data_IF_799143306091
#
_entry.id   IF_799143306091
#
_cell.length_a   1.000
_cell.length_b   1.000
_cell.length_c   1.000
_cell.angle_alpha   90.00
_cell.angle_beta   90.00
_cell.angle_gamma   90.00
#
_symmetry.space_group_name_H-M   'P 1'
#
loop_
_entity.id
_entity.type
_entity.pdbx_description
1 polymer ?
#
# COMPACT_ATOMS: atom_id res chain seq x y z
N UNK A 1 -6.23 25.65 10.96
CA UNK A 1 -4.53 25.01 11.21
C UNK A 1 -4.78 24.60 9.27
N UNK A 2 -3.76 24.56 8.87
CA UNK A 2 -3.63 23.84 6.77
C UNK A 2 -2.91 22.32 7.32
N UNK A 3 -3.50 21.51 7.45
CA UNK A 3 -2.67 19.73 7.60
C UNK A 3 -1.96 20.35 5.89
N UNK A 4 -0.83 19.74 6.11
CA UNK A 4 0.10 20.03 4.44
C UNK A 4 0.54 18.96 4.33
N UNK A 5 0.62 17.79 3.39
CA UNK A 5 1.65 16.55 3.09
C UNK A 5 2.24 16.85 2.11
N UNK A 6 3.64 16.72 3.12
CA UNK A 6 4.91 17.28 2.85
C UNK A 6 5.64 16.10 1.64
N UNK A 7 6.44 16.73 0.58
CA UNK A 7 6.67 15.46 -0.32
C UNK A 7 7.91 14.36 0.73
N UNK A 8 8.34 13.23 0.87
CA UNK A 8 8.98 12.44 1.29
C UNK A 8 8.17 12.23 2.48
N UNK A 9 6.52 12.43 2.79
CA UNK A 9 5.80 12.01 3.71
C UNK A 9 5.68 10.33 3.83
N UNK A 10 5.73 9.52 4.54
CA UNK A 10 5.69 8.10 4.07
C UNK A 10 5.16 7.36 5.53
N UNK A 11 4.42 6.40 5.11
CA UNK A 11 3.83 5.62 6.17
C UNK A 11 2.65 4.63 5.34
N UNK A 12 2.62 3.69 6.36
CA UNK A 12 1.29 3.08 5.91
C UNK A 12 0.44 3.24 5.60
N UNK A 13 -0.39 2.43 4.65
CA UNK A 13 -1.60 3.05 4.04
C UNK A 13 -3.39 2.97 5.88
N UNK A 14 -2.77 2.29 6.40
CA UNK A 14 -3.77 2.40 7.61
C UNK A 14 -3.14 3.66 8.17
N UNK A 15 -1.94 4.41 8.36
CA UNK A 15 -1.32 5.25 9.08
C UNK A 15 -1.97 6.48 8.47
N UNK A 16 -1.85 6.45 7.01
CA UNK A 16 -2.50 7.36 6.19
C UNK A 16 -3.48 7.93 6.33
N UNK A 17 -4.11 6.92 6.07
CA UNK A 17 -5.87 7.08 5.98
C UNK A 17 -6.40 7.72 8.00
N UNK A 18 -5.50 6.97 8.90
CA UNK A 18 -6.25 7.58 10.01
C UNK A 18 -5.57 9.02 10.19
N UNK A 19 -4.35 9.58 9.76
CA UNK A 19 -4.01 10.84 9.88
C UNK A 19 -4.49 11.02 9.06
N UNK A 20 -5.04 11.37 7.81
CA UNK A 20 -5.63 12.31 6.78
C UNK A 20 -6.97 12.00 6.19
N UNK A 21 -8.03 13.04 6.22
CA UNK A 21 -9.11 13.06 5.61
C UNK A 21 -9.09 12.24 4.24
N UNK A 22 -10.20 11.35 3.53
CA UNK A 22 -10.66 11.07 2.50
C UNK A 22 -10.58 12.12 1.47
N UNK A 23 -11.24 12.90 1.38
CA UNK A 23 -10.99 14.19 0.64
C UNK A 23 -9.74 14.81 0.40
N UNK A 24 -9.05 14.74 1.81
CA UNK A 24 -7.50 15.94 1.63
C UNK A 24 -6.58 14.62 0.90
N UNK A 25 -6.86 13.57 1.16
CA UNK A 25 -6.15 12.23 0.79
C UNK A 25 -6.01 12.47 -1.38
N UNK A 26 -7.38 12.01 -1.41
CA UNK A 26 -7.81 11.85 -2.92
C UNK A 26 -7.29 13.15 -3.46
N UNK A 27 -7.39 14.74 -3.35
CA UNK A 27 -6.84 15.58 -3.71
C UNK A 27 -4.72 15.66 -4.21
N UNK A 28 -4.64 14.64 -3.32
CA UNK A 28 -3.12 14.74 -3.67
C UNK A 28 -3.05 12.80 -4.05
N UNK A 29 -4.24 12.66 -4.54
CA UNK A 29 -3.73 11.43 -6.09
C UNK A 29 -4.06 10.28 -4.96
N UNK A 30 -4.42 10.06 -3.93
CA UNK A 30 -4.73 8.59 -3.37
C UNK A 30 -6.62 8.36 -2.29
N UNK A 31 -6.83 7.78 -3.87
CA UNK A 31 -8.65 7.84 -3.62
C UNK A 31 -8.66 6.21 -2.76
N UNK A 32 -9.80 5.91 -1.97
CA UNK A 32 -10.47 5.07 -1.51
C UNK A 32 -11.44 4.45 -3.03
N UNK A 33 -10.71 3.44 -3.54
CA UNK A 33 -11.74 2.73 -5.10
C UNK A 33 -12.96 1.61 -4.51
N UNK A 34 -12.87 1.44 -3.39
CA UNK A 34 -13.82 0.14 -3.02
C UNK A 34 -13.73 -0.60 -1.89
N UNK A 35 -14.40 -1.07 -1.31
CA UNK A 35 -14.20 -2.24 -0.17
C UNK A 35 -14.21 -3.46 -0.86
N UNK A 36 -13.96 -4.71 -0.19
CA UNK A 36 -14.02 -6.20 -0.38
C UNK A 36 -15.21 -6.14 0.87
N UNK A 37 -16.10 -6.14 0.29
CA UNK A 37 -17.35 -7.05 1.29
C UNK A 37 -17.03 -8.54 2.16
N UNK A 38 -17.01 -8.38 3.37
CA UNK A 38 -16.75 -9.65 4.17
C UNK A 38 -16.97 -11.11 3.22
N UNK A 39 -15.48 -12.03 2.55
CA UNK A 39 -14.87 -12.71 1.93
C UNK A 39 -14.84 -13.44 2.72
N UNK A 40 -16.06 -14.32 3.14
CA UNK A 40 -16.22 -15.38 3.86
C UNK A 40 -15.42 -17.18 3.31
N UNK A 41 -14.35 -16.93 3.30
CA UNK A 41 -13.53 -18.41 2.86
C UNK A 41 -14.09 -19.55 4.08
N UNK A 42 -13.82 -20.69 4.13
CA UNK A 42 -13.43 -21.50 5.18
C UNK A 42 -12.91 -21.15 6.16
N UNK A 43 -11.98 -20.29 5.76
CA UNK A 43 -10.31 -20.38 7.28
C UNK A 43 -10.26 -18.94 7.39
N UNK A 44 -11.25 -18.06 6.80
CA UNK A 44 -10.37 -16.78 6.97
C UNK A 44 -11.93 -15.48 6.43
N UNK A 45 -12.15 -14.32 6.65
CA UNK A 45 -12.85 -13.34 6.67
C UNK A 45 -11.88 -12.25 6.11
N UNK A 46 -12.33 -11.50 4.98
CA UNK A 46 -11.44 -10.68 4.11
C UNK A 46 -11.96 -9.85 4.31
N UNK A 47 -12.12 -8.82 5.00
CA UNK A 47 -12.00 -7.21 4.80
C UNK A 47 -10.95 -6.02 4.40
N UNK A 48 -11.37 -6.05 3.12
CA UNK A 48 -10.44 -5.31 2.52
C UNK A 48 -10.56 -3.42 1.92
N UNK A 49 -9.97 -2.76 2.61
CA UNK A 49 -10.34 -1.22 1.45
C UNK A 49 -9.27 -1.11 0.36
N UNK A 50 -9.65 -0.85 -0.70
CA UNK A 50 -8.69 -0.63 -1.90
C UNK A 50 -8.90 0.72 -1.97
N UNK A 51 -7.19 1.22 -1.96
CA UNK A 51 -7.21 1.87 -2.25
C UNK A 51 -6.12 2.42 -3.64
N UNK A 52 -6.81 3.46 -4.84
CA UNK A 52 -6.07 3.82 -5.83
C UNK A 52 -4.72 5.13 -5.65
N UNK A 53 -3.74 4.78 -6.15
CA UNK A 53 -2.80 6.04 -6.07
C UNK A 53 -2.18 5.94 -7.24
N UNK A 54 -1.95 7.50 -7.81
CA UNK A 54 -1.33 7.49 -8.61
C UNK A 54 0.03 7.71 -8.86
N UNK A 55 0.95 6.95 -9.68
CA UNK A 55 2.27 6.44 -9.44
C UNK A 55 2.97 7.20 -10.79
N UNK A 56 4.18 7.62 -10.32
CA UNK A 56 4.85 7.66 -11.73
C UNK A 56 4.92 6.85 -12.95
N UNK A 57 4.33 5.69 -12.87
CA UNK A 57 4.00 4.32 -14.11
C UNK A 57 2.59 4.09 -14.39
N UNK A 58 1.49 5.37 -13.77
CA UNK A 58 -0.07 5.14 -14.17
C UNK A 58 -0.55 5.18 -12.65
N UNK A 59 -1.66 4.54 -12.60
CA UNK A 59 -2.48 4.03 -11.41
C UNK A 59 -1.97 2.84 -10.81
N UNK A 60 -1.89 2.97 -9.45
CA UNK A 60 -1.54 1.39 -9.13
C UNK A 60 -2.45 1.24 -7.93
N UNK A 61 -3.42 0.41 -7.38
CA UNK A 61 -3.77 -0.33 -6.50
C UNK A 61 -2.73 -0.50 -4.96
N UNK A 62 -3.67 -0.16 -4.00
CA UNK A 62 -3.16 -0.54 -2.48
C UNK A 62 -4.62 -1.37 -2.17
N UNK A 63 -3.83 -2.48 -1.92
CA UNK A 63 -4.94 -3.45 -1.14
C UNK A 63 -4.26 -4.01 0.16
N UNK A 64 -2.94 -3.72 0.81
CA UNK A 64 -2.84 -3.73 2.05
C UNK A 64 -3.00 -2.96 3.05
N UNK A 65 -3.11 -3.14 4.40
CA UNK A 65 -2.88 -1.91 5.33
C UNK A 65 -1.88 -1.63 5.77
N UNK A 66 -1.12 -2.80 5.35
CA UNK A 66 0.81 -2.46 5.20
C UNK A 66 1.20 -2.05 4.33
N UNK A 67 0.74 -1.70 3.11
CA UNK A 67 1.40 -1.12 2.45
C UNK A 67 2.05 0.12 2.63
N UNK A 68 3.09 0.47 2.03
CA UNK A 68 4.05 1.23 2.38
C UNK A 68 3.96 2.49 1.22
N UNK A 69 2.98 3.67 1.33
CA UNK A 69 3.61 5.05 0.58
C UNK A 69 4.07 6.11 1.04
N UNK A 70 4.92 6.54 -0.16
CA UNK A 70 5.52 7.78 0.04
C UNK A 70 5.15 9.01 -0.77
N UNK A 71 4.73 9.54 -0.30
CA UNK A 71 4.38 11.13 -1.35
C UNK A 71 5.47 11.80 -2.17
N UNK A 72 5.37 11.55 -3.14
CA UNK A 72 6.72 11.87 -4.33
C UNK A 72 6.33 13.82 -4.73
N UNK A 73 5.28 13.72 -4.11
CA UNK A 73 4.42 15.22 -4.46
C UNK A 73 3.84 15.58 -6.03
N UNK A 74 3.02 16.56 -6.45
CA UNK A 74 1.96 16.73 -7.44
C UNK A 74 1.10 15.63 -7.29
N UNK A 75 0.60 15.21 -6.39
CA UNK A 75 -0.34 13.96 -6.46
C UNK A 75 -0.06 12.46 -6.38
N UNK A 76 1.51 12.30 -6.62
CA UNK A 76 2.35 11.14 -7.10
C UNK A 76 2.85 10.86 -5.74
N UNK A 77 2.55 8.94 -6.07
CA UNK A 77 2.92 8.14 -5.17
C UNK A 77 3.95 7.29 -5.59
N UNK A 78 4.92 7.04 -4.36
CA UNK A 78 5.64 5.48 -4.70
C UNK A 78 5.46 4.54 -3.70
N UNK A 79 4.09 3.58 -3.95
CA UNK A 79 3.75 2.40 -3.50
C UNK A 79 4.94 0.89 -3.60
N UNK A 80 4.68 0.61 -2.50
CA UNK A 80 5.75 -0.46 -1.81
C UNK A 80 4.65 -1.49 -0.98
N UNK A 81 4.22 -2.60 -1.77
CA UNK A 81 3.82 -3.89 -1.29
C UNK A 81 4.30 -4.30 0.00
N UNK A 82 3.29 -5.17 1.18
CA UNK A 82 3.78 -5.21 2.62
C UNK A 82 4.67 -6.34 2.47
N UNK A 83 4.75 -7.43 1.39
CA UNK A 83 5.78 -8.44 1.62
C UNK A 83 6.99 -8.01 0.67
N UNK A 84 7.35 -7.20 -0.44
CA UNK A 84 8.53 -6.64 -0.47
C UNK A 84 8.75 -5.63 -0.21
N UNK A 85 8.22 -4.74 1.02
CA UNK A 85 8.67 -4.29 2.35
C UNK A 85 9.41 -4.98 2.94
N UNK A 86 9.54 -6.52 3.31
CA UNK A 86 10.36 -7.37 3.83
C UNK A 86 11.29 -7.81 3.35
N UNK A 87 10.90 -8.19 2.05
CA UNK A 87 11.97 -8.26 0.70
C UNK A 87 13.15 -7.46 0.82
N UNK A 88 12.95 -6.58 0.94
CA UNK A 88 14.05 -4.98 0.51
C UNK A 88 14.98 -4.91 1.88
N UNK A 89 14.46 -5.22 3.35
CA UNK A 89 14.99 -5.79 4.60
C UNK A 89 15.91 -6.91 4.96
N UNK A 90 15.73 -8.16 4.23
CA UNK A 90 16.25 -9.11 3.98
C UNK A 90 17.53 -9.22 3.66
N UNK A 91 18.64 -9.83 3.51
CA UNK A 91 19.44 -10.37 2.91
C UNK A 91 19.85 -10.87 2.12
N UNK A 92 20.91 -11.02 1.41
CA UNK A 92 20.43 -11.51 -0.27
C UNK A 92 20.49 -12.86 -0.24
N UNK A 93 20.87 -13.61 1.12
CA UNK A 93 20.42 -15.16 0.95
C UNK A 93 19.11 -15.51 1.23
N UNK A 94 18.65 -14.77 1.64
CA UNK A 94 17.01 -14.65 2.34
C UNK A 94 16.30 -14.63 1.21
N UNK A 95 16.53 -13.63 0.33
CA UNK A 95 15.96 -13.35 -0.76
C UNK A 95 15.91 -14.20 -2.12
N UNK A 96 17.28 -15.32 -2.01
CA UNK A 96 17.04 -16.37 -3.01
C UNK A 96 16.19 -17.31 -2.73
N UNK A 97 16.11 -17.73 -0.97
CA UNK A 97 15.91 -18.91 -0.51
C UNK A 97 13.90 -18.76 -0.90
N UNK A 98 13.48 -17.27 -1.18
CA UNK A 98 12.31 -17.06 -1.17
C UNK A 98 11.58 -17.29 -2.95
N UNK A 99 12.77 -17.17 -3.82
CA UNK A 99 12.82 -17.03 -5.21
C UNK A 99 12.58 -18.30 -5.91
N UNK A 100 12.85 -19.55 -5.32
CA UNK A 100 13.11 -21.16 -5.49
C UNK A 100 11.50 -21.10 -5.25
N UNK A 101 11.03 -21.64 -6.54
CA UNK A 101 9.25 -22.61 -6.25
C UNK A 101 9.33 -23.63 -5.42
N UNK A 102 8.26 -23.50 -4.39
CA UNK A 102 7.98 -24.78 -4.14
C UNK A 102 8.52 -25.95 -4.98
N UNK A 103 9.43 -26.75 -4.17
CA UNK A 103 9.64 -28.28 -4.67
C UNK A 103 7.98 -29.03 -4.70
N UNK A 104 7.32 -29.04 -5.71
CA UNK A 104 6.40 -29.92 -5.65
C UNK A 104 6.15 -31.13 -5.00
N UNK A 105 5.68 -31.54 -3.89
CA UNK A 105 6.12 -33.12 -3.57
C UNK A 105 5.34 -33.90 -3.97
#
# INVERSE_FOLDING_TARGET
>A
MAIELKIGTRGTRCELTDTFTPAFLALHGLFEVGFIDDVKTENESIFGMCFACKTKYGWMCSFSHNDVLTYMGDGIWDLRVAEEAKLTRLSDAEKKVLSEPDKEF
#
